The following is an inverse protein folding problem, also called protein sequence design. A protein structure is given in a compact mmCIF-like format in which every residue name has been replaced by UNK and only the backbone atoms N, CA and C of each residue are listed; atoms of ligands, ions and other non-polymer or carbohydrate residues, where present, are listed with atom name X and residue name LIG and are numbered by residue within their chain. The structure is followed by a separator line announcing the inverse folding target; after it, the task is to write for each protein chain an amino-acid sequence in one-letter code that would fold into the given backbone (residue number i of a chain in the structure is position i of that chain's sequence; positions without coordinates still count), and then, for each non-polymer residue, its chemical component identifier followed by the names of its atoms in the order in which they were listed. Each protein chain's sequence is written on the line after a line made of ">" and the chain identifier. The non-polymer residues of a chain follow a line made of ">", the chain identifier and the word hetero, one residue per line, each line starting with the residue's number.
data_IF_019100744197
#
_entry.id   IF_019100744197
#
_cell.length_a   1.000
_cell.length_b   1.000
_cell.length_c   1.000
_cell.angle_alpha   90.00
_cell.angle_beta   90.00
_cell.angle_gamma   90.00
#
_symmetry.space_group_name_H-M   'P 1'
#
loop_
_entity.id
_entity.type
_entity.pdbx_description
1 polymer ?
#
# COMPACT_ATOMS: atom_id res chain seq x y z
N UNK A 1 -57.75 37.25 -29.33
CA UNK A 1 -57.26 37.26 -29.94
C UNK A 1 -55.92 36.97 -29.12
N UNK A 2 -55.56 35.24 -29.36
CA UNK A 2 -54.98 34.83 -30.36
C UNK A 2 -53.55 35.56 -30.24
N UNK A 3 -52.19 35.17 -29.72
CA UNK A 3 -51.33 33.66 -30.37
C UNK A 3 -50.57 33.28 -29.65
N UNK A 4 -50.46 31.77 -29.25
CA UNK A 4 -49.77 30.75 -29.16
C UNK A 4 -48.13 31.23 -28.52
N UNK A 5 -46.99 30.37 -28.36
CA UNK A 5 -46.74 29.39 -28.47
C UNK A 5 -46.36 28.26 -27.03
N UNK A 6 -46.94 26.89 -26.65
CA UNK A 6 -46.26 25.95 -26.73
C UNK A 6 -45.01 25.39 -25.69
N UNK A 7 -44.88 25.30 -24.99
CA UNK A 7 -43.47 24.58 -24.22
C UNK A 7 -43.04 23.18 -24.88
N UNK A 8 -41.46 23.42 -25.32
CA UNK A 8 -41.02 22.09 -26.05
C UNK A 8 -40.74 21.07 -25.11
N UNK A 9 -41.36 19.67 -24.99
CA UNK A 9 -41.40 18.65 -23.96
C UNK A 9 -40.94 17.88 -25.12
N UNK A 10 -39.57 17.21 -24.73
CA UNK A 10 -38.66 16.39 -25.03
C UNK A 10 -38.78 15.09 -24.56
N UNK A 11 -39.69 14.28 -24.94
CA UNK A 11 -39.82 12.78 -24.62
C UNK A 11 -38.85 11.84 -25.18
N UNK A 12 -38.92 10.60 -24.09
CA UNK A 12 -38.59 9.69 -24.41
C UNK A 12 -36.70 8.92 -24.98
N UNK A 13 -36.40 8.08 -24.17
CA UNK A 13 -35.73 6.99 -24.22
C UNK A 13 -34.06 6.21 -24.92
N UNK A 14 -33.21 5.46 -24.72
CA UNK A 14 -33.02 5.11 -23.30
C UNK A 14 -31.14 4.74 -24.27
N UNK A 15 -30.62 4.13 -23.15
CA UNK A 15 -29.79 3.01 -23.02
C UNK A 15 -28.41 3.16 -24.27
N UNK A 16 -27.56 3.24 -23.86
CA UNK A 16 -26.01 2.86 -24.64
C UNK A 16 -25.21 2.63 -22.94
N UNK A 17 -25.39 1.84 -22.53
CA UNK A 17 -24.43 0.55 -22.57
C UNK A 17 -22.78 0.88 -22.52
N UNK A 18 -22.33 1.60 -21.68
CA UNK A 18 -20.71 0.90 -21.61
C UNK A 18 -20.73 -0.27 -20.67
N UNK A 19 -20.63 -0.96 -21.85
CA UNK A 19 -20.08 -2.63 -21.79
C UNK A 19 -18.66 -2.54 -21.06
N UNK A 20 -18.97 -2.95 -19.60
CA UNK A 20 -17.63 -3.38 -18.63
C UNK A 20 -17.16 -4.71 -19.67
N UNK A 21 -16.14 -4.57 -20.44
CA UNK A 21 -15.27 -5.40 -20.46
C UNK A 21 -15.14 -6.20 -19.82
N UNK A 22 -15.85 -7.80 -19.35
CA UNK A 22 -15.42 -8.65 -19.17
C UNK A 22 -14.17 -9.23 -19.74
N UNK A 23 -13.18 -8.68 -18.90
CA UNK A 23 -11.76 -9.32 -19.10
C UNK A 23 -11.71 -10.44 -18.46
N UNK A 24 -11.92 -11.45 -19.42
CA UNK A 24 -11.67 -13.29 -18.72
C UNK A 24 -10.51 -13.13 -18.11
N UNK A 25 -10.46 -13.61 -16.95
CA UNK A 25 -9.05 -14.41 -16.30
C UNK A 25 -8.75 -15.63 -16.71
N UNK A 26 -7.78 -15.15 -17.98
CA UNK A 26 -6.76 -16.14 -18.16
C UNK A 26 -5.85 -16.44 -17.61
N UNK A 27 -6.16 -17.60 -16.77
CA UNK A 27 -5.04 -18.35 -16.08
C UNK A 27 -4.54 -18.43 -16.87
N UNK A 28 -3.01 -17.73 -17.23
CA UNK A 28 -2.26 -18.03 -17.43
C UNK A 28 -1.36 -19.20 -16.98
N UNK A 29 -1.67 -20.27 -18.00
CA UNK A 29 -0.70 -21.57 -17.57
C UNK A 29 0.94 -21.59 -17.49
N UNK A 30 1.49 -21.44 -16.64
CA UNK A 30 2.83 -20.90 -16.48
C UNK A 30 3.86 -22.20 -17.39
N UNK A 31 3.95 -21.68 -18.91
CA UNK A 31 4.91 -22.06 -19.78
C UNK A 31 6.76 -22.86 -18.87
N UNK A 32 6.02 -23.85 -18.08
CA UNK A 32 7.65 -23.81 -17.31
C UNK A 32 8.43 -24.80 -18.03
N UNK A 33 8.59 -24.67 -19.46
CA UNK A 33 9.73 -25.08 -20.50
C UNK A 33 9.99 -23.86 -21.93
N UNK A 34 10.03 -22.55 -21.77
CA UNK A 34 10.43 -21.89 -22.84
C UNK A 34 11.67 -20.71 -22.12
N UNK A 35 12.30 -21.34 -21.01
CA UNK A 35 13.55 -20.99 -21.02
C UNK A 35 14.40 -21.86 -20.52
N UNK A 36 14.23 -23.08 -21.07
CA UNK A 36 15.40 -24.02 -20.94
C UNK A 36 16.40 -24.19 -22.03
N UNK A 37 16.06 -23.42 -23.70
CA UNK A 37 16.86 -23.21 -24.43
C UNK A 37 17.29 -22.53 -24.77
N UNK A 38 17.60 -21.21 -23.90
CA UNK A 38 18.18 -20.48 -23.78
C UNK A 38 19.91 -20.99 -22.70
N UNK A 39 20.63 -21.85 -23.04
CA UNK A 39 21.69 -22.46 -22.19
C UNK A 39 22.81 -22.53 -23.25
N UNK A 40 22.80 -21.47 -23.80
CA UNK A 40 23.51 -21.30 -25.40
C UNK A 40 25.13 -20.32 -24.28
N UNK A 41 24.93 -19.33 -23.45
CA UNK A 41 26.13 -18.38 -22.82
C UNK A 41 26.15 -19.26 -21.68
N UNK A 42 27.41 -19.90 -22.23
CA UNK A 42 28.36 -20.73 -21.09
C UNK A 42 29.74 -19.75 -21.20
N UNK A 43 29.90 -18.53 -20.31
CA UNK A 43 31.08 -18.51 -20.78
C UNK A 43 32.55 -18.90 -20.74
N UNK A 44 33.01 -18.34 -22.23
CA UNK A 44 34.50 -19.78 -22.25
C UNK A 44 35.54 -19.06 -20.87
N UNK A 45 36.26 -19.84 -20.35
CA UNK A 45 36.97 -19.59 -19.22
C UNK A 45 38.03 -19.06 -19.95
N UNK A 46 38.35 -18.15 -19.23
CA UNK A 46 40.01 -17.37 -18.87
C UNK A 46 41.46 -17.79 -18.12
N UNK A 47 40.90 -18.60 -17.50
CA UNK A 47 42.04 -18.88 -16.58
C UNK A 47 43.12 -19.65 -16.55
N UNK A 48 43.53 -20.04 -17.76
CA UNK A 48 44.64 -20.72 -18.12
C UNK A 48 45.14 -19.73 -18.56
N UNK A 49 46.40 -18.93 -18.62
CA UNK A 49 47.75 -18.45 -19.80
C UNK A 49 47.76 -19.55 -20.69
N UNK A 50 47.98 -19.91 -21.92
CA UNK A 50 48.67 -20.46 -23.26
C UNK A 50 49.88 -20.66 -23.46
N UNK A 51 50.42 -21.99 -23.24
CA UNK A 51 51.15 -22.46 -23.43
C UNK A 51 51.50 -23.28 -24.56
N UNK A 52 51.45 -22.49 -25.24
CA UNK A 52 51.99 -23.07 -26.63
C UNK A 52 51.46 -22.00 -27.87
N UNK A 53 52.40 -21.80 -28.62
CA UNK A 53 52.44 -20.96 -30.43
C UNK A 53 51.42 -22.07 -31.19
N UNK A 54 50.44 -21.18 -31.53
CA UNK A 54 49.10 -21.56 -32.66
C UNK A 54 48.08 -22.18 -32.04
N UNK A 55 47.11 -21.36 -31.78
CA UNK A 55 45.79 -21.44 -32.06
C UNK A 55 44.77 -20.56 -32.20
N UNK A 56 44.36 -19.74 -33.00
CA UNK A 56 43.82 -18.34 -32.80
C UNK A 56 42.26 -18.66 -31.76
N UNK A 57 41.51 -17.48 -31.97
CA UNK A 57 40.60 -17.64 -31.01
C UNK A 57 39.38 -18.31 -31.49
N UNK A 58 39.60 -20.11 -31.47
CA UNK A 58 38.60 -20.89 -31.66
C UNK A 58 37.71 -20.89 -30.38
N UNK A 59 36.86 -20.89 -30.57
CA UNK A 59 35.38 -21.15 -29.41
C UNK A 59 36.33 -22.33 -28.16
N UNK A 60 36.47 -22.11 -27.21
CA UNK A 60 37.00 -22.89 -25.98
C UNK A 60 35.88 -23.86 -25.42
N UNK A 61 35.87 -25.32 -25.77
CA UNK A 61 35.07 -26.24 -25.06
C UNK A 61 34.79 -26.07 -23.66
N UNK A 62 34.41 -25.27 -22.80
CA UNK A 62 33.78 -25.57 -21.51
C UNK A 62 33.77 -27.06 -20.68
N UNK A 63 34.97 -27.32 -20.07
CA UNK A 63 34.86 -28.61 -19.45
C UNK A 63 33.30 -28.97 -18.88
N UNK A 64 32.86 -30.34 -19.05
CA UNK A 64 31.88 -30.79 -18.65
C UNK A 64 31.25 -30.49 -17.39
N UNK A 65 32.02 -29.91 -16.51
CA UNK A 65 31.97 -29.79 -14.88
C UNK A 65 32.09 -28.61 -15.03
N UNK A 66 33.04 -27.96 -15.49
CA UNK A 66 32.53 -25.92 -15.17
C UNK A 66 31.54 -25.75 -15.56
N UNK A 67 31.07 -26.28 -17.39
CA UNK A 67 29.31 -26.13 -17.77
C UNK A 67 28.29 -26.29 -16.49
N UNK A 68 28.45 -27.28 -16.09
CA UNK A 68 27.45 -28.25 -14.89
C UNK A 68 27.40 -27.05 -14.07
N UNK A 69 28.63 -26.11 -13.62
CA UNK A 69 28.25 -25.29 -12.21
C UNK A 69 28.03 -23.77 -12.99
N UNK A 70 27.84 -23.51 -13.79
CA UNK A 70 27.96 -22.64 -15.02
C UNK A 70 25.87 -22.74 -14.66
N UNK A 71 25.71 -23.98 -15.37
CA UNK A 71 24.18 -24.19 -15.54
C UNK A 71 23.46 -24.21 -14.07
N UNK A 72 24.10 -24.68 -13.00
CA UNK A 72 23.94 -24.45 -11.61
C UNK A 72 23.42 -23.29 -10.99
N UNK A 73 24.46 -22.32 -11.42
CA UNK A 73 24.31 -21.15 -10.88
C UNK A 73 23.30 -20.25 -11.50
N UNK A 74 23.16 -20.53 -12.94
CA UNK A 74 21.84 -19.88 -13.73
C UNK A 74 20.48 -20.43 -13.43
N UNK A 75 20.45 -21.62 -13.23
CA UNK A 75 19.01 -22.17 -12.62
C UNK A 75 19.06 -22.04 -10.75
N UNK A 76 19.61 -21.64 -10.03
CA UNK A 76 19.76 -20.70 -8.70
C UNK A 76 19.07 -19.57 -8.88
N UNK A 77 20.05 -18.15 -10.11
CA UNK A 77 19.90 -17.22 -10.18
C UNK A 77 18.25 -16.93 -10.94
N UNK A 78 17.95 -18.15 -11.33
CA UNK A 78 16.63 -18.19 -12.45
C UNK A 78 15.52 -18.29 -11.25
N UNK A 79 15.51 -19.39 -10.52
CA UNK A 79 15.00 -19.49 -9.38
C UNK A 79 14.51 -18.36 -7.93
N UNK A 80 16.10 -17.93 -8.06
CA UNK A 80 15.58 -16.70 -7.31
C UNK A 80 14.98 -15.55 -7.81
N UNK A 81 15.56 -15.58 -9.43
CA UNK A 81 14.90 -14.30 -9.57
C UNK A 81 12.75 -14.49 -9.92
N UNK A 82 12.99 -15.57 -10.55
CA UNK A 82 11.06 -16.54 -10.12
C UNK A 82 10.74 -15.93 -8.85
N UNK A 83 11.07 -16.31 -7.71
CA UNK A 83 10.70 -15.92 -5.89
C UNK A 83 10.93 -14.97 -5.32
N UNK A 84 11.37 -14.29 -5.75
CA UNK A 84 11.99 -12.76 -6.09
C UNK A 84 11.32 -11.75 -6.51
N UNK A 85 11.05 -12.03 -7.97
CA UNK A 85 9.99 -11.39 -8.29
C UNK A 85 8.37 -11.38 -8.53
N UNK A 86 8.18 -12.22 -7.91
CA UNK A 86 6.32 -12.45 -7.35
C UNK A 86 6.15 -12.20 -5.90
N UNK A 87 7.00 -12.43 -4.95
CA UNK A 87 7.10 -12.27 -3.27
C UNK A 87 7.62 -10.72 -2.97
N UNK A 88 9.12 -10.52 -3.45
CA UNK A 88 10.04 -8.92 -3.08
C UNK A 88 8.99 -8.39 -2.11
N UNK A 89 8.31 -7.41 -2.34
CA UNK A 89 7.52 -6.81 -1.91
C UNK A 89 7.18 -7.11 -0.65
N UNK A 90 6.98 -8.78 -0.45
CA UNK A 90 6.23 -9.28 0.98
C UNK A 90 6.99 -10.06 1.17
N UNK A 91 8.85 -10.09 1.19
CA UNK A 91 9.72 -10.37 2.09
C UNK A 91 9.33 -10.35 3.36
N UNK A 92 9.05 -10.93 4.41
CA UNK A 92 9.34 -10.82 5.39
C UNK A 92 7.19 -10.94 6.25
N UNK A 93 6.56 -10.83 5.27
CA UNK A 93 5.56 -11.75 5.74
C UNK A 93 5.61 -13.37 5.89
N UNK A 94 5.01 -13.98 7.01
CA UNK A 94 4.53 -14.90 7.10
C UNK A 94 3.90 -15.89 5.89
N UNK A 95 4.34 -17.19 5.62
CA UNK A 95 3.54 -17.45 4.31
C UNK A 95 2.23 -18.01 4.54
N UNK A 96 1.25 -17.76 3.79
CA UNK A 96 -0.46 -18.15 4.31
C UNK A 96 -0.40 -19.57 4.18
N UNK A 97 -1.12 -20.57 5.02
CA UNK A 97 -0.96 -22.43 4.93
C UNK A 97 -1.55 -22.84 3.23
N UNK A 98 -0.69 -23.39 2.67
CA UNK A 98 -1.11 -24.09 1.36
C UNK A 98 -2.15 -25.49 1.60
N UNK A 99 -3.45 -24.74 1.51
CA UNK A 99 -4.42 -25.76 1.09
C UNK A 99 -5.34 -25.38 0.09
N UNK A 100 -5.66 -26.42 -0.32
CA UNK A 100 -6.58 -26.35 -1.49
C UNK A 100 -8.10 -25.88 -1.03
N UNK A 101 -8.53 -24.53 -1.24
CA UNK A 101 -9.19 -23.71 -0.99
C UNK A 101 -8.93 -22.31 -0.44
N UNK A 102 -7.62 -22.27 0.25
CA UNK A 102 -7.02 -21.05 0.49
C UNK A 102 -6.65 -20.32 -0.24
N UNK A 103 -6.85 -20.01 -1.50
CA UNK A 103 -6.44 -19.66 -2.68
C UNK A 103 -6.55 -18.14 -2.55
N UNK A 104 -7.06 -17.48 -1.75
CA UNK A 104 -7.69 -15.95 -1.35
C UNK A 104 -6.45 -15.47 -0.80
N UNK A 105 -5.64 -16.56 -0.05
CA UNK A 105 -4.85 -15.90 0.79
C UNK A 105 -3.42 -15.30 0.23
N UNK A 106 -3.38 -16.22 -1.14
CA UNK A 106 -2.05 -16.53 -1.54
C UNK A 106 -1.95 -15.27 -2.75
N UNK A 107 -3.25 -14.95 -3.09
CA UNK A 107 -3.66 -13.51 -4.47
C UNK A 107 -3.15 -11.91 -3.33
N UNK A 108 -2.45 -11.34 -4.23
CA UNK A 108 -2.42 -9.94 -3.96
C UNK A 108 -3.51 -9.09 -3.44
N UNK A 109 -4.12 -8.54 -2.60
CA UNK A 109 -5.22 -8.01 -2.62
C UNK A 109 -5.18 -6.39 -3.16
N UNK A 110 -5.96 -6.15 -3.93
CA UNK A 110 -5.28 -4.47 -3.98
C UNK A 110 -6.15 -3.69 -2.95
N UNK A 111 -5.69 -2.59 -1.82
CA UNK A 111 -6.38 -2.10 -1.36
C UNK A 111 -7.69 -1.25 -1.52
N UNK A 112 -8.11 -0.62 -2.49
CA UNK A 112 -9.52 -0.18 -2.53
C UNK A 112 -10.35 -1.47 -2.57
N UNK A 113 -10.20 -2.67 -2.86
CA UNK A 113 -11.19 -3.79 -2.81
C UNK A 113 -11.06 -3.99 -1.45
N UNK A 114 -10.28 -3.90 -0.82
CA UNK A 114 -10.43 -4.27 0.41
C UNK A 114 -10.99 -2.95 1.42
N UNK A 115 -10.66 -1.70 0.79
CA UNK A 115 -12.05 -0.74 1.33
C UNK A 115 -13.12 -0.83 0.95
N UNK A 116 -13.36 -1.50 -0.18
CA UNK A 116 -14.73 -1.42 -0.76
C UNK A 116 -15.65 -2.87 0.18
N UNK A 117 -15.41 -3.34 0.64
CA UNK A 117 -15.28 -4.59 1.64
C UNK A 117 -15.15 -4.51 2.97
N UNK A 118 -15.54 -3.12 3.68
CA UNK A 118 -15.42 -3.22 5.26
C UNK A 118 -16.10 -4.11 6.04
N UNK A 119 -15.55 -5.50 6.55
CA UNK A 119 -16.70 -5.88 7.30
C UNK A 119 -15.80 -6.18 8.76
N UNK A 120 -16.82 -6.12 9.82
CA UNK A 120 -16.50 -5.84 11.09
C UNK A 120 -17.36 -7.14 11.68
N UNK A 121 -16.43 -8.06 12.20
CA UNK A 121 -17.51 -8.82 13.52
C UNK A 121 -16.85 -8.89 14.75
N UNK A 122 -17.46 -9.82 15.60
CA UNK A 122 -17.68 -9.38 17.17
C UNK A 122 -16.17 -9.10 17.59
N UNK A 123 -15.25 -8.50 18.15
CA UNK A 123 -14.38 -9.02 18.83
C UNK A 123 -13.83 -9.80 19.32
N UNK A 124 -14.66 -10.58 20.16
CA UNK A 124 -14.84 -11.99 20.67
C UNK A 124 -14.61 -13.09 19.87
N UNK A 125 -15.05 -13.02 18.32
CA UNK A 125 -14.67 -14.04 17.30
C UNK A 125 -13.16 -14.51 17.23
N UNK A 126 -13.10 -15.79 17.04
CA UNK A 126 -11.50 -15.88 17.18
C UNK A 126 -10.63 -16.62 15.79
N UNK A 127 -11.96 -17.50 14.98
CA UNK A 127 -11.51 -17.99 13.55
C UNK A 127 -12.60 -18.16 12.91
N UNK A 128 -12.43 -18.06 11.81
CA UNK A 128 -13.32 -18.81 10.76
C UNK A 128 -13.47 -19.52 9.58
N UNK A 129 -13.74 -20.86 9.84
CA UNK A 129 -12.86 -21.68 9.05
C UNK A 129 -14.61 -21.99 7.87
N UNK A 130 -14.30 -22.20 6.36
CA UNK A 130 -15.31 -22.39 5.80
C UNK A 130 -14.61 -23.79 4.83
N UNK A 131 -15.62 -24.43 4.90
CA UNK A 131 -15.47 -25.85 4.38
C UNK A 131 -16.21 -26.29 3.45
N UNK A 132 -15.98 -26.55 1.94
CA UNK A 132 -16.48 -27.05 1.28
C UNK A 132 -16.11 -27.78 0.41
N UNK A 133 -16.63 -29.00 -0.65
CA UNK A 133 -16.44 -29.81 -1.17
C UNK A 133 -16.01 -29.78 -2.76
N UNK A 134 -14.82 -30.58 -3.41
CA UNK A 134 -14.58 -30.43 -4.82
C UNK A 134 -15.65 -30.54 -5.10
N UNK A 135 -16.80 -31.61 -5.29
CA UNK A 135 -17.30 -32.61 -6.78
C UNK A 135 -18.61 -32.31 -5.53
N UNK A 136 -19.67 -32.49 -5.85
CA UNK A 136 -21.55 -32.23 -5.65
C UNK A 136 -21.86 -33.06 -6.81
N UNK A 137 -22.97 -33.95 -6.28
CA UNK A 137 -24.17 -35.04 -7.14
C UNK A 137 -25.41 -34.32 -7.59
N UNK A 138 -25.71 -33.54 -6.58
CA UNK A 138 -27.23 -32.19 -6.61
C UNK A 138 -27.13 -31.34 -7.34
N UNK A 139 -27.77 -30.27 -7.94
CA UNK A 139 -27.47 -28.97 -8.46
C UNK A 139 -27.41 -28.42 -7.44
N UNK A 140 -28.39 -28.31 -6.25
CA UNK A 140 -28.50 -27.19 -5.46
C UNK A 140 -27.48 -27.56 -4.20
N UNK A 141 -26.74 -28.76 -4.29
CA UNK A 141 -25.19 -28.48 -3.66
C UNK A 141 -24.08 -28.21 -4.28
N UNK A 142 -24.14 -28.54 -5.76
CA UNK A 142 -23.11 -27.98 -6.18
C UNK A 142 -23.39 -25.70 -6.52
N UNK A 143 -25.07 -25.59 -6.18
CA UNK A 143 -25.01 -23.99 -5.96
C UNK A 143 -24.30 -23.39 -4.65
N UNK A 144 -24.63 -24.33 -3.59
CA UNK A 144 -23.68 -24.24 -1.94
C UNK A 144 -22.66 -24.20 -2.04
N UNK A 145 -21.72 -25.11 -2.76
CA UNK A 145 -20.33 -25.28 -2.51
C UNK A 145 -20.12 -24.33 -3.67
N UNK A 146 -20.52 -23.58 -4.85
CA UNK A 146 -20.17 -22.30 -5.54
C UNK A 146 -20.08 -21.55 -4.47
N UNK A 147 -21.60 -20.83 -4.07
CA UNK A 147 -21.47 -19.85 -3.07
C UNK A 147 -20.72 -19.42 -1.58
N UNK A 148 -20.99 -21.18 -0.65
CA UNK A 148 -19.55 -21.01 0.12
C UNK A 148 -17.82 -20.47 -0.43
N UNK A 149 -17.68 -21.12 -1.67
CA UNK A 149 -16.22 -20.56 -2.61
C UNK A 149 -16.26 -19.16 -2.69
N UNK A 150 -17.94 -18.65 -3.41
CA UNK A 150 -17.14 -17.05 -3.61
C UNK A 150 -17.39 -16.27 -2.47
N UNK A 151 -18.14 -16.75 -1.51
CA UNK A 151 -17.96 -16.06 0.26
C UNK A 151 -16.67 -16.09 0.98
N UNK A 152 -15.75 -17.57 0.57
CA UNK A 152 -14.39 -17.45 0.91
C UNK A 152 -13.57 -16.32 -0.01
N UNK A 153 -13.59 -16.76 -1.23
CA UNK A 153 -12.82 -15.68 -1.82
C UNK A 153 -13.09 -13.90 -1.51
N UNK A 154 -14.19 -13.63 -1.63
CA UNK A 154 -14.89 -12.63 -1.52
C UNK A 154 -14.70 -11.65 -0.48
N UNK A 155 -15.18 -12.53 0.67
CA UNK A 155 -15.05 -11.76 2.29
C UNK A 155 -14.12 -12.65 3.43
N UNK A 156 -13.60 -13.02 3.42
CA UNK A 156 -12.53 -14.06 3.96
C UNK A 156 -11.34 -13.16 4.62
N UNK A 157 -10.68 -12.51 3.23
CA UNK A 157 -9.79 -11.39 3.57
C UNK A 157 -10.09 -10.26 3.60
N UNK A 158 -10.69 -9.51 3.99
CA UNK A 158 -11.60 -8.42 4.33
C UNK A 158 -11.73 -8.07 5.44
N UNK A 159 -12.54 -9.77 6.18
CA UNK A 159 -12.71 -9.89 7.74
C UNK A 159 -11.50 -10.13 8.36
N UNK A 160 -10.77 -10.56 7.91
CA UNK A 160 -9.10 -10.80 8.69
C UNK A 160 -8.46 -9.39 8.89
N UNK A 161 -8.49 -9.15 7.30
CA UNK A 161 -7.88 -7.35 7.34
C UNK A 161 -8.93 -6.31 8.21
N UNK A 162 -9.46 -6.44 8.36
CA UNK A 162 -10.73 -5.53 9.10
C UNK A 162 -10.68 -5.97 10.72
N UNK A 163 -10.30 -6.94 10.84
CA UNK A 163 -10.47 -7.46 12.18
C UNK A 163 -9.44 -8.28 12.51
N UNK A 164 -7.80 -7.42 12.67
CA UNK A 164 -6.63 -8.08 12.80
C UNK A 164 -6.64 -9.51 13.79
N UNK A 165 -7.39 -9.85 14.76
CA UNK A 165 -7.21 -10.10 16.05
C UNK A 165 -8.20 -11.90 15.12
N UNK A 166 -9.12 -11.52 13.95
CA UNK A 166 -9.61 -12.84 13.62
C UNK A 166 -8.78 -13.77 12.67
N UNK A 167 -8.63 -14.93 13.31
CA UNK A 167 -8.30 -15.83 11.67
C UNK A 167 -9.15 -16.46 10.58
N UNK A 168 -8.69 -16.62 9.44
CA UNK A 168 -9.40 -16.73 8.66
C UNK A 168 -8.50 -18.02 7.61
N UNK A 169 -10.21 -19.04 7.13
CA UNK A 169 -9.41 -19.86 6.81
C UNK A 169 -10.44 -20.47 5.73
N UNK A 170 -9.89 -21.08 4.29
CA UNK A 170 -10.94 -21.81 3.48
C UNK A 170 -10.22 -23.11 3.37
N UNK A 171 -11.07 -24.29 3.11
CA UNK A 171 -10.51 -25.54 2.72
C UNK A 171 -11.66 -26.51 1.70
N UNK A 172 -11.23 -26.76 0.64
CA UNK A 172 -11.82 -27.39 -0.57
C UNK A 172 -11.69 -29.14 -0.06
N UNK A 173 -12.45 -30.01 0.64
CA UNK A 173 -12.54 -31.08 0.81
C UNK A 173 -12.55 -31.82 -0.67
N UNK A 174 -11.77 -32.65 -0.80
CA UNK A 174 -11.83 -34.11 -1.92
C UNK A 174 -12.68 -35.11 -1.56
N UNK A 175 -13.74 -34.97 -1.58
CA UNK A 175 -14.86 -35.96 -1.00
C UNK A 175 -16.22 -35.13 -2.04
N UNK A 176 -17.16 -36.08 -2.43
CA UNK A 176 -18.48 -35.56 -2.31
C UNK A 176 -19.51 -35.76 -1.30
N UNK A 177 -20.11 -33.99 -1.11
CA UNK A 177 -20.89 -33.89 0.03
C UNK A 177 -21.69 -32.80 -0.63
N UNK A 178 -22.77 -32.31 -0.07
CA UNK A 178 -23.74 -31.81 -0.96
C UNK A 178 -24.07 -30.88 0.07
N UNK A 179 -23.33 -30.43 1.34
CA UNK A 179 -23.78 -29.19 2.10
C UNK A 179 -22.01 -29.23 2.64
N UNK A 180 -22.08 -27.29 1.92
CA UNK A 180 -20.64 -27.10 2.69
C UNK A 180 -21.10 -26.44 4.02
N UNK A 181 -20.00 -26.43 5.24
CA UNK A 181 -20.51 -25.33 6.46
C UNK A 181 -19.20 -24.35 6.86
N UNK A 182 -19.72 -23.50 7.61
CA UNK A 182 -18.87 -22.30 7.96
C UNK A 182 -18.35 -22.58 10.17
N UNK A 183 -17.43 -22.92 10.03
CA UNK A 183 -17.16 -22.96 11.58
C UNK A 183 -16.58 -21.59 12.11
N UNK A 184 -17.43 -21.04 13.09
CA UNK A 184 -17.11 -19.70 13.52
C UNK A 184 -16.53 -20.19 15.14
N UNK A 185 -15.95 -20.24 15.73
CA UNK A 185 -14.79 -20.26 16.84
C UNK A 185 -14.64 -18.84 17.22
N UNK A 186 -15.01 -18.64 18.79
CA UNK A 186 -15.17 -17.98 20.00
C UNK A 186 -13.79 -18.20 20.55
N UNK A 187 -13.47 -16.70 21.68
CA UNK A 187 -12.27 -16.32 22.13
C UNK A 187 -12.58 -17.80 23.38
N UNK A 188 -13.49 -17.63 24.41
CA UNK A 188 -14.01 -18.42 24.98
C UNK A 188 -13.74 -19.96 25.29
N UNK A 189 -13.55 -20.34 24.04
CA UNK A 189 -13.75 -21.38 23.59
C UNK A 189 -14.82 -22.29 22.51
N UNK A 190 -15.67 -21.62 22.92
CA UNK A 190 -17.35 -22.41 22.45
C UNK A 190 -17.10 -21.94 20.63
N UNK A 191 -17.62 -22.84 19.87
CA UNK A 191 -17.94 -22.95 18.25
C UNK A 191 -19.82 -23.01 17.82
N UNK A 192 -19.36 -22.74 16.68
CA UNK A 192 -20.91 -23.05 16.05
C UNK A 192 -20.60 -22.95 14.92
N UNK A 193 -21.45 -24.10 13.98
CA UNK A 193 -21.75 -24.79 12.74
C UNK A 193 -22.32 -24.12 11.87
N UNK A 194 -22.17 -23.33 10.97
CA UNK A 194 -23.33 -22.64 10.02
C UNK A 194 -23.33 -23.48 8.59
N UNK A 195 -24.37 -24.19 8.51
CA UNK A 195 -24.45 -24.95 7.26
C UNK A 195 -24.80 -23.99 6.03
N UNK A 196 -24.35 -24.16 4.87
CA UNK A 196 -24.80 -23.03 3.63
C UNK A 196 -25.59 -23.67 3.11
N UNK A 197 -26.82 -23.34 3.04
CA UNK A 197 -28.44 -23.50 2.71
C UNK A 197 -28.67 -22.27 1.58
N UNK A 198 -28.44 -22.47 0.00
CA UNK A 198 -29.00 -21.52 -0.79
C UNK A 198 -30.22 -21.82 -0.52
N UNK A 199 -31.05 -21.09 -1.20
CA UNK A 199 -32.71 -21.03 -2.08
C UNK A 199 -32.51 -21.30 -3.47
N UNK A 200 -33.18 -22.54 -3.94
CA UNK A 200 -33.61 -22.73 -5.21
C UNK A 200 -34.17 -21.36 -5.92
N UNK A 201 -33.28 -21.33 -7.22
CA UNK A 201 -32.79 -20.65 -7.56
C UNK A 201 -32.22 -19.33 -7.60
N UNK A 202 -31.73 -18.99 -6.35
CA UNK A 202 -30.64 -17.85 -6.05
C UNK A 202 -29.51 -17.49 -6.65
N UNK A 203 -29.27 -16.63 -7.03
CA UNK A 203 -27.48 -16.26 -7.47
C UNK A 203 -26.65 -16.65 -6.41
N UNK A 204 -25.64 -17.29 -7.13
CA UNK A 204 -24.09 -17.05 -6.23
C UNK A 204 -24.03 -16.16 -5.24
N UNK A 205 -24.23 -14.79 -5.68
CA UNK A 205 -23.55 -13.43 -4.90
C UNK A 205 -24.68 -12.96 -4.02
N UNK A 206 -25.95 -13.53 -4.13
CA UNK A 206 -27.04 -13.07 -3.55
C UNK A 206 -26.91 -14.27 -2.10
N UNK A 207 -26.59 -15.38 -2.42
CA UNK A 207 -26.22 -16.29 -1.39
C UNK A 207 -24.98 -16.32 -0.43
N UNK A 208 -24.08 -15.21 -1.53
CA UNK A 208 -22.28 -15.88 -0.97
C UNK A 208 -22.94 -14.48 0.39
N UNK A 209 -23.69 -12.88 0.05
CA UNK A 209 -23.96 -12.10 0.59
C UNK A 209 -24.96 -12.61 2.38
N UNK A 210 -25.87 -13.70 1.50
CA UNK A 210 -26.84 -13.99 3.15
C UNK A 210 -25.48 -15.11 3.42
N UNK A 211 -24.90 -15.74 3.19
CA UNK A 211 -23.91 -16.45 4.10
C UNK A 211 -22.99 -15.24 4.95
N UNK A 212 -22.70 -14.55 4.39
CA UNK A 212 -21.86 -13.60 5.05
C UNK A 212 -22.58 -12.62 6.21
N UNK A 213 -24.01 -12.56 5.87
CA UNK A 213 -24.87 -11.75 7.08
C UNK A 213 -25.11 -13.00 8.13
N UNK A 214 -25.39 -14.60 8.44
CA UNK A 214 -25.68 -15.34 8.65
C UNK A 214 -23.78 -15.39 9.17
N UNK A 215 -22.96 -15.22 8.92
CA UNK A 215 -21.23 -15.22 9.64
C UNK A 215 -21.71 -14.47 10.59
N UNK A 216 -21.95 -13.17 10.28
CA UNK A 216 -21.79 -12.12 11.17
C UNK A 216 -22.52 -11.90 12.29
N UNK A 217 -24.25 -12.51 11.60
CA UNK A 217 -25.02 -12.71 13.19
C UNK A 217 -24.52 -13.57 13.71
N UNK A 218 -24.25 -14.74 13.52
CA UNK A 218 -23.46 -16.01 14.77
C UNK A 218 -22.58 -15.24 15.55
N UNK A 219 -21.44 -14.21 14.66
CA UNK A 219 -20.18 -14.02 15.48
C UNK A 219 -20.66 -13.22 16.70
N UNK A 220 -22.03 -12.29 16.27
CA UNK A 220 -22.63 -11.36 17.22
C UNK A 220 -23.33 -12.17 18.51
N UNK A 221 -24.05 -12.86 17.94
CA UNK A 221 -25.03 -13.93 19.07
C UNK A 221 -23.57 -14.76 19.90
N UNK A 222 -22.46 -15.10 19.30
CA UNK A 222 -21.39 -16.01 19.78
C UNK A 222 -20.93 -14.83 20.87
N UNK A 223 -20.85 -13.82 20.42
CA UNK A 223 -20.15 -12.66 21.40
C UNK A 223 -20.60 -12.46 22.50
N UNK A 224 -21.90 -12.46 22.25
CA UNK A 224 -23.27 -11.33 23.72
C UNK A 224 -23.03 -12.94 23.81
N UNK A 225 -23.22 -14.15 23.88
CA UNK A 225 -23.37 -15.29 24.57
C UNK A 225 -22.06 -15.75 25.38
N UNK A 226 -21.16 -14.70 25.53
CA UNK A 226 -19.73 -14.98 26.84
C UNK A 226 -19.72 -14.81 27.81
N UNK A 227 -19.83 -15.54 28.72
CA UNK A 227 -19.84 -15.94 30.19
C UNK A 227 -19.40 -14.84 31.15
N UNK A 228 -17.78 -14.45 30.62
CA UNK A 228 -16.44 -14.39 31.08
C UNK A 228 -16.10 -12.95 30.30
N UNK A 229 -16.39 -11.94 29.94
CA UNK A 229 -16.28 -10.99 29.04
C UNK A 229 -14.98 -10.23 29.84
N UNK A 230 -14.86 -10.19 30.50
CA UNK A 230 -13.22 -9.91 31.28
C UNK A 230 -12.26 -10.21 30.69
N UNK A 231 -12.45 -11.87 31.28
CA UNK A 231 -10.98 -12.50 30.88
C UNK A 231 -10.77 -12.80 29.42
N UNK A 232 -12.18 -12.26 29.13
CA UNK A 232 -11.91 -12.70 27.14
C UNK A 232 -11.23 -11.40 26.46
N UNK A 233 -11.48 -10.55 27.42
CA UNK A 233 -10.84 -9.37 26.88
C UNK A 233 -9.16 -9.14 27.05
N UNK A 234 -8.88 -9.91 28.04
CA UNK A 234 -7.51 -10.04 28.28
C UNK A 234 -6.42 -10.85 27.14
N UNK A 235 -7.47 -12.04 26.87
CA UNK A 235 -7.18 -12.71 25.51
C UNK A 235 -6.92 -12.40 25.12
N UNK A 236 -7.61 -11.02 24.39
CA UNK A 236 -7.92 -10.72 23.03
C UNK A 236 -6.75 -10.03 22.99
N UNK A 237 -6.40 -9.05 24.20
CA UNK A 237 -5.21 -8.10 24.45
C UNK A 237 -3.67 -8.51 24.38
N UNK A 238 -3.74 -9.78 24.63
CA UNK A 238 -2.73 -10.36 24.58
C UNK A 238 -2.40 -11.27 23.25
N UNK A 239 -3.55 -11.62 22.52
CA UNK A 239 -3.73 -12.41 21.07
C UNK A 239 -3.02 -11.37 20.41
N UNK A 240 -0.96 -12.34 19.35
CA UNK A 240 -1.24 -11.43 18.34
C UNK A 240 -2.07 -11.32 16.89
N UNK A 241 -1.75 -10.46 16.34
CA UNK A 241 -2.38 -10.17 14.50
C UNK A 241 -2.27 -11.40 14.13
N UNK A 242 -3.56 -11.73 13.64
CA UNK A 242 -3.73 -12.69 12.44
C UNK A 242 -3.37 -12.69 11.26
N UNK A 243 -3.68 -11.33 10.94
CA UNK A 243 -3.85 -10.66 9.41
C UNK A 243 -2.12 -10.53 8.42
N UNK A 244 -1.16 -10.52 9.45
CA UNK A 244 0.37 -11.00 8.96
C UNK A 244 0.72 -11.37 7.60
N UNK A 245 -0.29 -12.42 7.58
CA UNK A 245 -0.12 -13.46 5.79
C UNK A 245 -0.26 -12.54 5.18
N UNK A 246 -1.54 -11.70 4.76
CA UNK A 246 -2.27 -10.79 3.84
C UNK A 246 -1.25 -10.34 3.00
N UNK A 247 -1.24 -10.33 1.49
CA UNK A 247 -0.45 -9.72 0.85
C UNK A 247 -1.39 -8.29 0.27
N UNK A 248 -0.84 -7.72 0.74
CA UNK A 248 -1.89 -5.91 0.44
C UNK A 248 -1.15 -5.26 -0.24
N UNK A 249 -1.69 -4.96 -1.89
CA UNK A 249 -1.10 -3.58 -2.80
C UNK A 249 -1.66 -2.38 -2.73
N UNK A 250 -0.50 -1.30 -1.81
CA UNK A 250 -0.91 -0.52 -1.32
C UNK A 250 -0.87 0.91 -2.71
N UNK A 251 -1.99 0.25 -3.11
CA UNK A 251 -1.52 1.32 -4.83
C UNK A 251 -1.41 2.73 -4.83
N UNK A 252 -2.28 3.47 -4.67
CA UNK A 252 -1.67 5.39 -4.38
C UNK A 252 -1.82 5.52 -3.12
N UNK A 253 -2.68 4.42 -2.43
CA UNK A 253 -2.95 5.51 -0.93
C UNK A 253 -1.71 5.85 -0.07
N UNK A 254 -0.40 5.30 -0.05
CA UNK A 254 0.66 5.03 0.62
C UNK A 254 1.27 3.97 1.30
N UNK A 255 2.24 3.70 1.27
CA UNK A 255 3.31 2.41 2.29
C UNK A 255 2.76 2.05 3.38
N UNK A 256 3.19 3.48 4.15
CA UNK A 256 3.07 3.65 5.87
C UNK A 256 1.70 3.97 6.07
N UNK A 257 1.00 3.67 6.93
CA UNK A 257 0.07 4.08 8.17
C UNK A 257 -0.20 5.77 7.67
N UNK A 258 0.89 6.11 8.33
CA UNK A 258 1.03 8.08 7.98
C UNK A 258 0.62 8.41 6.61
N UNK A 259 1.26 8.09 5.89
CA UNK A 259 0.62 8.19 4.64
C UNK A 259 -0.44 8.03 4.36
N UNK A 260 -0.86 6.70 4.36
CA UNK A 260 -2.33 6.83 4.53
C UNK A 260 -3.58 7.36 5.08
N UNK A 261 -3.11 8.17 6.04
CA UNK A 261 -3.79 9.23 6.98
C UNK A 261 -3.14 10.33 7.12
N UNK A 262 -2.59 10.84 6.03
CA UNK A 262 -1.73 12.02 6.08
C UNK A 262 -3.01 12.61 5.91
N UNK A 263 -4.24 12.52 4.85
CA UNK A 263 -5.32 13.49 5.19
C UNK A 263 -5.81 13.60 6.46
N UNK A 264 -5.69 13.09 7.70
CA UNK A 264 -6.66 13.25 8.73
C UNK A 264 -5.71 13.60 10.10
N UNK A 265 -6.14 13.98 10.71
CA UNK A 265 -4.86 14.13 12.18
C UNK A 265 -4.93 13.32 12.87
N UNK A 266 -3.84 12.71 13.63
CA UNK A 266 -3.36 11.61 14.37
C UNK A 266 -3.27 12.26 16.07
N UNK A 267 -4.23 12.10 16.52
CA UNK A 267 -4.08 12.60 17.81
C UNK A 267 -3.29 11.51 18.93
N UNK A 268 -3.86 10.26 18.71
CA UNK A 268 -3.26 9.42 19.24
C UNK A 268 -1.84 9.02 19.23
N UNK A 269 -0.79 9.78 19.48
CA UNK A 269 0.85 9.27 19.36
C UNK A 269 1.59 9.11 21.21
N UNK A 270 2.04 8.47 20.77
CA UNK A 270 2.61 8.19 22.45
C UNK A 270 4.13 9.05 22.22
N UNK A 271 4.13 9.93 23.24
CA UNK A 271 5.46 10.86 23.27
C UNK A 271 6.90 10.53 23.62
N UNK A 272 7.33 8.73 23.94
CA UNK A 272 8.58 8.35 23.47
C UNK A 272 8.89 7.84 22.28
N UNK A 273 7.77 7.84 21.30
CA UNK A 273 7.90 7.67 20.12
C UNK A 273 8.32 8.87 19.16
N UNK A 274 7.47 9.94 19.42
CA UNK A 274 7.38 11.09 18.19
C UNK A 274 9.00 11.89 18.98
N UNK A 275 9.40 12.18 19.92
CA UNK A 275 10.83 12.65 20.50
C UNK A 275 12.01 11.98 19.65
N UNK A 276 12.64 12.83 18.67
CA UNK A 276 13.56 12.42 18.03
C UNK A 276 14.52 11.55 19.22
N UNK A 277 15.13 10.69 18.67
CA UNK A 277 16.18 10.14 19.18
C UNK A 277 17.51 10.12 18.57
N UNK A 278 18.33 11.89 18.44
CA UNK A 278 19.33 12.25 17.70
C UNK A 278 20.14 12.89 18.48
N UNK A 279 21.57 12.94 18.28
CA UNK A 279 22.25 13.62 18.30
C UNK A 279 21.82 15.06 17.64
N UNK A 280 21.98 16.57 18.49
CA UNK A 280 21.71 17.68 18.20
C UNK A 280 20.19 17.24 17.07
N UNK A 281 18.98 16.80 18.49
CA UNK A 281 17.60 16.41 17.22
C UNK A 281 17.61 18.23 16.95
N UNK A 282 17.24 18.89 17.89
CA UNK A 282 16.89 20.50 18.33
C UNK A 282 16.94 21.11 16.62
N UNK A 283 18.76 21.20 16.30
CA UNK A 283 18.90 21.44 14.92
C UNK A 283 18.53 21.04 13.78
N UNK A 284 18.43 19.67 13.95
CA UNK A 284 17.54 19.00 12.84
C UNK A 284 16.29 19.49 12.60
N UNK A 285 15.57 19.00 13.69
CA UNK A 285 14.37 19.72 13.45
C UNK A 285 13.89 21.28 13.24
N UNK A 286 14.42 22.04 13.16
CA UNK A 286 14.51 23.26 12.84
C UNK A 286 14.47 23.51 11.46
N UNK A 287 15.88 22.89 10.79
CA UNK A 287 16.20 22.58 9.81
C UNK A 287 15.14 21.73 8.74
N UNK A 288 14.73 20.96 9.23
CA UNK A 288 13.35 20.19 8.62
C UNK A 288 12.28 21.18 8.48
N UNK A 289 12.29 21.76 9.23
CA UNK A 289 10.82 22.91 9.89
C UNK A 289 10.98 23.94 8.85
N UNK A 290 12.12 24.23 8.47
CA UNK A 290 12.44 25.36 7.73
C UNK A 290 11.71 26.35 8.63
N UNK A 291 12.22 26.14 10.25
CA UNK A 291 12.03 27.36 10.95
C UNK A 291 13.58 27.80 11.62
N UNK A 292 13.53 29.14 12.00
CA UNK A 292 14.46 29.62 12.66
C UNK A 292 14.93 29.64 14.23
N UNK A 293 13.52 29.01 14.97
CA UNK A 293 14.26 29.16 16.77
C UNK A 293 14.91 30.16 17.02
N UNK A 294 14.85 31.73 16.66
CA UNK A 294 14.71 32.77 16.74
C UNK A 294 16.60 33.09 17.00
N UNK A 295 17.24 31.96 16.19
CA UNK A 295 18.44 32.18 15.92
C UNK A 295 19.12 33.14 15.70
N UNK A 296 20.38 34.23 16.04
CA UNK A 296 20.62 35.06 14.67
C UNK A 296 21.36 34.44 13.28
N UNK A 297 21.05 35.34 12.47
CA UNK A 297 21.45 35.38 11.08
C UNK A 297 23.43 35.05 11.30
N UNK A 298 23.75 33.74 9.75
CA UNK A 298 25.20 33.63 9.89
C UNK A 298 25.13 34.88 9.31
N UNK A 299 27.32 35.40 9.75
CA UNK A 299 27.58 36.25 9.19
C UNK A 299 27.94 35.80 7.79
N UNK A 300 28.25 34.70 7.16
CA UNK A 300 28.22 34.96 5.84
C UNK A 300 26.94 35.56 4.85
N UNK A 301 25.63 35.37 5.89
CA UNK A 301 24.48 35.80 5.13
C UNK A 301 24.43 37.15 4.97
N UNK A 302 25.11 37.91 5.46
CA UNK A 302 25.31 39.90 6.00
C UNK A 302 26.69 39.53 5.29
N UNK A 303 27.49 39.11 4.69
CA UNK A 303 28.61 39.43 3.70
C UNK A 303 27.65 39.29 2.17
N UNK A 304 27.14 38.05 2.05
CA UNK A 304 26.28 38.00 1.00
C UNK A 304 25.68 39.28 0.69
N UNK A 305 24.53 39.86 1.53
CA UNK A 305 23.70 40.33 1.44
C UNK A 305 24.58 41.63 0.72
N UNK A 306 25.49 42.16 1.17
CA UNK A 306 26.12 43.32 1.15
C UNK A 306 27.05 43.06 -0.34
N UNK A 307 27.15 41.61 -0.90
CA UNK A 307 27.94 41.94 -1.94
C UNK A 307 26.39 41.48 -3.31
N UNK A 308 25.53 41.03 -3.02
CA UNK A 308 24.51 41.20 -4.03
C UNK A 308 24.01 42.78 -3.78
N UNK A 309 24.11 43.55 -2.91
CA UNK A 309 23.18 44.78 -2.48
C UNK A 309 24.32 45.83 -3.26
N UNK A 310 25.72 45.42 -3.47
CA UNK A 310 26.74 45.55 -4.53
C UNK A 310 26.83 45.52 -6.13
N UNK A 311 26.54 44.08 -6.15
CA UNK A 311 26.11 43.68 -7.64
C UNK A 311 24.37 44.48 -8.40
N UNK A 312 23.74 44.21 -6.88
CA UNK A 312 22.43 45.13 -7.79
C UNK A 312 22.36 46.61 -7.56
N UNK A 313 23.42 47.48 -7.85
CA UNK A 313 23.79 49.01 -7.35
C UNK A 313 23.53 49.99 -8.51
N UNK A 314 22.20 49.37 -9.70
CA UNK A 314 21.57 49.43 -10.76
C UNK A 314 20.05 49.69 -11.10
N UNK A 315 19.72 50.92 -10.32
CA UNK A 315 19.14 51.96 -11.46
C UNK A 315 19.57 53.33 -10.08
N UNK A 316 19.91 54.30 -11.19
CA UNK A 316 19.88 55.45 -10.23
C UNK A 316 18.18 55.92 -9.90
N UNK A 317 18.42 56.23 -8.02
CA UNK A 317 17.11 56.26 -7.72
C UNK A 317 16.76 57.77 -7.05
N UNK A 318 17.48 58.49 -8.20
CA UNK A 318 17.60 60.07 -8.54
C UNK A 318 15.91 60.50 -9.08
N UNK A 319 15.28 60.82 -7.86
CA UNK A 319 13.60 62.03 -8.83
C UNK A 319 14.11 63.12 -8.72
N UNK A 320 13.55 64.04 -9.89
CA UNK A 320 14.07 65.04 -10.57
C UNK A 320 14.06 66.20 -9.31
N UNK A 321 12.88 66.61 -8.58
CA UNK A 321 13.07 67.58 -7.29
C UNK A 321 13.81 67.26 -6.05
N UNK A 322 13.87 65.82 -6.25
CA UNK A 322 14.73 65.66 -4.65
C UNK A 322 15.68 65.97 -4.98
N UNK A 323 16.40 66.28 -6.24
CA UNK A 323 18.28 66.41 -5.93
C UNK A 323 18.38 67.49 -5.23
N UNK A 324 17.85 68.74 -5.43
CA UNK A 324 17.77 69.88 -4.78
C UNK A 324 18.33 69.64 -3.16
N UNK A 325 17.31 68.89 -2.69
CA UNK A 325 17.11 68.16 -0.94
C UNK A 325 18.80 67.50 -0.69
N UNK A 326 18.43 66.37 -1.61
CA UNK A 326 19.74 65.91 -1.73
C UNK A 326 20.99 66.13 -1.94
N UNK A 327 20.94 67.49 -2.39
CA UNK A 327 22.14 68.20 -2.71
C UNK A 327 23.26 68.47 -1.08
N UNK A 328 22.33 68.54 -0.21
CA UNK A 328 22.41 69.12 0.94
C UNK A 328 23.35 68.29 1.59
N UNK A 329 23.47 66.96 1.55
CA UNK A 329 25.12 66.36 1.96
C UNK A 329 26.25 67.09 1.37
N UNK A 330 26.37 67.37 0.20
CA UNK A 330 27.90 67.80 -0.48
C UNK A 330 28.41 69.18 -0.03
N UNK A 331 27.23 69.61 1.21
CA UNK A 331 27.80 71.03 1.94
C UNK A 331 29.05 72.03 1.15
N UNK A 332 28.39 72.48 -0.22
CA UNK A 332 29.63 73.39 -0.98
C UNK A 332 29.30 74.59 0.07
N UNK A 333 28.40 75.18 0.80
CA UNK A 333 28.50 76.69 1.08
C UNK A 333 29.53 76.74 2.51
N UNK A 334 30.50 77.65 2.24
CA UNK A 334 31.58 78.08 3.36
C UNK A 334 30.88 77.94 4.68
N UNK A 335 29.62 78.85 4.92
CA UNK A 335 28.81 78.86 5.90
C UNK A 335 28.72 77.13 6.74
N UNK A 336 29.11 76.03 6.23
CA UNK A 336 28.48 75.00 6.70
C UNK A 336 29.31 74.03 7.53
N UNK A 337 29.43 74.55 8.92
CA UNK A 337 30.62 73.60 9.93
C UNK A 337 30.26 72.27 9.65
N UNK A 338 31.43 71.28 10.45
CA UNK A 338 31.34 70.25 9.82
C UNK A 338 30.79 69.64 11.69
N UNK A 339 30.99 70.17 12.42
CA UNK A 339 30.60 69.71 14.14
C UNK A 339 29.38 70.60 14.53
N UNK A 340 29.05 72.18 14.11
CA UNK A 340 28.16 72.41 14.42
C UNK A 340 27.04 72.61 12.96
N UNK A 341 26.15 72.36 13.36
CA UNK A 341 25.00 71.59 12.10
C UNK A 341 24.61 73.49 11.64
N UNK A 342 24.34 73.38 10.47
CA UNK A 342 24.14 74.86 9.47
C UNK A 342 23.22 75.94 9.77
N UNK A 343 23.62 76.31 11.05
CA UNK A 343 22.96 77.68 11.69
C UNK A 343 24.57 78.45 11.57
N UNK A 344 24.54 79.32 10.77
CA UNK A 344 25.38 80.41 10.36
C UNK A 344 25.11 81.41 11.32
N UNK A 345 26.23 81.76 12.33
CA UNK A 345 25.78 82.72 13.47
C UNK A 345 25.23 83.49 13.20
N UNK A 346 23.81 84.14 12.96
CA UNK A 346 22.84 85.46 13.06
C UNK A 346 23.51 86.41 14.00
N UNK A 347 24.07 87.22 12.98
CA UNK A 347 24.83 88.26 13.40
C UNK A 347 23.56 89.68 13.81
#
# INVERSE_FOLDING_TARGET
>A
MALLHAPSTALARPIAALRASARSFSVHSTRLLLGLEQVQDVPTSSDRKPTGMHRGPGKRQTAPAEAAQYQFIKKWDLQMRETWDELEPFKGLPKPKAQFGNEAAEVIWPYALLLENVIKVHPYTKSIYVYYSQRQSTPLGELAARVAKRASQAYLIPITFHNSQVYVEAEMLLEYSETPWVVVHCLDGTHRLLPVKPQPGQTVKEGAEDLLNAIVNACNEMGDAVKRPKEVMRVLSERPLQNQYVRVNYQWYGDTPEERMSHLVKWDYEPEEVAPQLRNRTQHVLDWMNYDGNLPTHNSVRVNIRREAARMRKPNVSAGPKTFFNSSGSRANARTARFNNARSPQS
#
